data_IF_398150041329
#
_entry.id   IF_398150041329
#
_cell.length_a   1.000
_cell.length_b   1.000
_cell.length_c   1.000
_cell.angle_alpha   90.00
_cell.angle_beta   90.00
_cell.angle_gamma   90.00
#
_symmetry.space_group_name_H-M   'P 1'
#
loop_
_entity.id
_entity.type
_entity.pdbx_description
1 polymer ?
#
# COMPACT_ATOMS: atom_id res chain seq x y z
N UNK A 1 -17.31 1.04 28.41
CA UNK A 1 -17.23 -0.36 27.25
C UNK A 1 -17.45 0.71 26.39
N UNK A 2 -18.01 1.70 26.13
CA UNK A 2 -18.66 2.28 24.88
C UNK A 2 -17.49 3.21 24.46
N UNK A 3 -16.63 3.97 25.00
CA UNK A 3 -15.06 4.66 24.29
C UNK A 3 -14.47 3.81 23.81
N UNK A 4 -14.26 2.62 24.00
CA UNK A 4 -13.56 1.72 22.91
C UNK A 4 -13.74 1.18 21.70
N UNK A 5 -14.90 1.50 21.92
CA UNK A 5 -16.14 0.79 20.69
C UNK A 5 -15.50 2.51 19.40
N UNK A 6 -15.91 3.61 20.45
CA UNK A 6 -15.84 5.06 19.46
C UNK A 6 -14.24 4.94 19.46
N UNK A 7 -13.25 4.65 19.90
CA UNK A 7 -11.60 4.88 19.73
C UNK A 7 -11.63 4.07 18.39
N UNK A 8 -12.49 2.84 18.59
CA UNK A 8 -12.02 1.56 17.57
C UNK A 8 -12.55 2.01 15.87
N UNK A 9 -13.84 3.13 16.02
CA UNK A 9 -14.93 3.11 15.31
C UNK A 9 -13.81 5.00 14.14
N UNK A 10 -13.13 5.65 15.25
CA UNK A 10 -12.49 6.71 15.20
C UNK A 10 -11.17 6.23 14.28
N UNK A 11 -10.40 5.10 14.97
CA UNK A 11 -9.38 4.73 13.70
C UNK A 11 -9.53 4.12 12.77
N UNK A 12 -10.68 3.31 12.52
CA UNK A 12 -11.56 2.96 10.78
C UNK A 12 -11.74 3.85 10.48
N UNK A 13 -12.62 5.40 11.11
CA UNK A 13 -12.91 6.05 9.97
C UNK A 13 -11.37 6.92 9.74
N UNK A 14 -10.38 6.60 10.45
CA UNK A 14 -9.08 8.06 10.22
C UNK A 14 -8.24 6.82 9.16
N UNK A 15 -8.35 5.55 9.17
CA UNK A 15 -7.72 4.85 8.30
C UNK A 15 -7.72 5.40 6.09
N UNK A 16 -8.42 5.69 6.24
CA UNK A 16 -8.54 5.80 4.72
C UNK A 16 -8.11 7.65 4.94
N UNK A 17 -6.97 7.27 4.25
CA UNK A 17 -6.65 8.99 4.23
C UNK A 17 -7.17 9.62 2.83
N UNK A 18 -7.79 10.84 2.79
CA UNK A 18 -8.26 11.51 1.76
C UNK A 18 -7.05 12.05 0.74
N UNK A 19 -5.67 11.40 0.37
CA UNK A 19 -4.71 11.27 0.00
C UNK A 19 -4.70 10.05 -1.59
N UNK A 20 -5.02 8.66 -1.13
CA UNK A 20 -4.92 8.15 -2.05
C UNK A 20 -6.43 7.71 -2.91
N UNK A 21 -6.29 7.06 -3.97
CA UNK A 21 -7.50 6.46 -4.55
C UNK A 21 -8.35 5.03 -3.88
N UNK A 22 -8.73 4.90 -4.12
CA UNK A 22 -9.75 3.51 -3.07
C UNK A 22 -8.56 2.47 -3.45
N UNK A 23 -8.35 1.54 -2.44
CA UNK A 23 -7.31 -0.16 -2.45
C UNK A 23 -5.71 0.66 -1.95
N UNK A 24 -5.36 1.43 -2.62
CA UNK A 24 -4.35 2.27 -2.33
C UNK A 24 -3.85 2.33 -1.07
N UNK A 25 -2.44 2.81 -0.62
CA UNK A 25 -1.91 2.79 0.87
C UNK A 25 -1.49 3.94 1.03
N UNK A 26 -0.73 4.22 2.11
CA UNK A 26 -0.06 5.36 1.64
C UNK A 26 0.84 5.37 2.98
N UNK A 27 1.80 5.21 2.69
CA UNK A 27 3.18 4.11 3.85
C UNK A 27 3.53 5.74 4.23
N UNK A 28 3.78 5.57 5.63
CA UNK A 28 4.30 6.80 6.01
C UNK A 28 5.46 7.45 5.85
N UNK A 29 6.75 6.84 5.50
CA UNK A 29 7.96 7.11 5.04
C UNK A 29 8.08 7.37 3.70
N UNK A 30 6.87 7.37 2.80
CA UNK A 30 7.11 7.79 1.13
C UNK A 30 5.87 8.89 1.06
N UNK A 31 6.39 9.76 -0.04
CA UNK A 31 5.08 10.66 -0.82
C UNK A 31 4.55 9.97 -1.77
N UNK A 32 4.20 8.82 -1.36
CA UNK A 32 3.43 7.68 -3.02
C UNK A 32 2.38 7.00 -2.35
N UNK A 33 1.46 6.83 -2.97
CA UNK A 33 0.10 5.97 -3.10
C UNK A 33 0.44 4.81 -3.71
N UNK A 34 0.65 2.97 -3.02
CA UNK A 34 0.60 1.80 -3.42
C UNK A 34 -0.73 1.24 -3.66
N UNK A 35 -0.39 0.23 -4.39
CA UNK A 35 -0.93 -1.07 -4.31
C UNK A 35 -0.30 -2.33 -5.02
N UNK A 36 -0.20 -3.44 -4.03
CA UNK A 36 0.32 -4.46 -4.34
C UNK A 36 -0.47 -5.66 -5.17
N UNK A 37 0.43 -5.99 -6.09
CA UNK A 37 -0.40 -7.73 -6.58
C UNK A 37 0.14 -8.52 -6.72
N UNK A 38 -0.10 -10.00 -5.90
CA UNK A 38 0.37 -10.84 -6.19
C UNK A 38 0.35 -11.78 -6.67
N UNK A 39 -0.49 -11.81 -8.10
CA UNK A 39 -0.75 -12.88 -8.93
C UNK A 39 0.50 -13.08 -9.62
N UNK A 40 0.41 -14.03 -10.28
CA UNK A 40 1.62 -14.43 -11.27
C UNK A 40 0.75 -14.17 -12.92
N UNK A 41 1.56 -13.62 -13.32
CA UNK A 41 1.08 -12.83 -14.37
C UNK A 41 2.63 -12.12 -15.56
N UNK A 42 2.59 -11.92 -16.86
CA UNK A 42 3.18 -11.81 -17.21
C UNK A 42 3.54 -10.25 -17.16
N UNK A 43 5.19 -9.86 -17.38
CA UNK A 43 5.60 -8.05 -16.77
C UNK A 43 4.50 -7.54 -17.22
N UNK A 44 4.31 -7.35 -19.11
CA UNK A 44 3.67 -6.20 -19.62
C UNK A 44 2.10 -6.34 -19.20
N UNK A 45 1.40 -7.52 -18.90
CA UNK A 45 -0.09 -7.38 -17.87
C UNK A 45 0.03 -6.60 -16.58
N UNK A 46 1.29 -7.30 -15.75
CA UNK A 46 1.43 -6.54 -14.39
C UNK A 46 1.39 -4.96 -14.57
N UNK A 47 1.95 -4.03 -15.89
CA UNK A 47 2.25 -2.89 -15.97
C UNK A 47 0.83 -2.16 -16.23
N UNK A 48 0.42 -3.00 -17.41
CA UNK A 48 -0.96 -2.61 -17.85
C UNK A 48 -2.12 -2.47 -16.62
N UNK A 49 -2.04 -3.52 -16.05
CA UNK A 49 -3.21 -3.66 -14.41
C UNK A 49 -2.89 -1.76 -13.96
N UNK A 50 -1.27 -2.02 -13.44
CA UNK A 50 -0.74 -0.70 -13.03
C UNK A 50 -1.58 0.65 -13.82
N UNK A 51 -1.34 0.86 -15.13
CA UNK A 51 -2.09 2.10 -15.80
C UNK A 51 -3.05 1.83 -16.11
N UNK A 52 -3.78 1.11 -16.15
CA UNK A 52 -5.19 0.40 -16.05
C UNK A 52 -6.04 1.68 -14.91
N UNK A 53 -5.38 1.03 -13.68
CA UNK A 53 -5.57 2.20 -12.84
C UNK A 53 -5.49 3.22 -12.09
N UNK A 54 -4.76 4.13 -13.36
CA UNK A 54 -4.03 5.60 -13.11
C UNK A 54 -2.71 5.70 -12.64
N UNK A 55 -2.15 4.01 -11.97
CA UNK A 55 -0.92 4.24 -11.30
C UNK A 55 0.15 3.77 -12.48
N UNK A 56 1.53 3.72 -12.05
CA UNK A 56 2.75 2.73 -12.78
C UNK A 56 3.36 1.90 -11.86
N UNK A 57 4.23 1.11 -12.66
CA UNK A 57 5.76 0.52 -11.81
C UNK A 57 6.26 1.08 -10.43
N UNK A 58 6.49 0.54 -9.71
CA UNK A 58 7.41 1.29 -8.16
C UNK A 58 8.57 1.51 -9.24
N UNK A 59 8.74 2.51 -8.97
CA UNK A 59 10.63 3.31 -9.48
C UNK A 59 11.05 3.32 -8.03
N UNK A 60 12.45 2.94 -7.85
CA UNK A 60 13.35 2.81 -6.47
C UNK A 60 14.21 3.68 -7.31
N UNK A 61 14.17 4.77 -5.99
CA UNK A 61 15.47 6.21 -6.73
C UNK A 61 16.42 5.98 -5.31
N UNK A 62 16.82 5.56 -4.33
CA UNK A 62 17.32 5.57 -3.72
C UNK A 62 17.52 4.33 -2.49
N UNK A 63 18.48 4.37 -1.47
CA UNK A 63 18.94 3.25 -0.50
C UNK A 63 17.79 3.18 0.33
N UNK A 64 16.85 4.69 0.62
CA UNK A 64 16.48 5.18 2.10
C UNK A 64 14.65 4.03 1.55
N UNK A 65 14.38 4.35 0.24
CA UNK A 65 13.12 3.75 -0.22
C UNK A 65 12.91 2.20 -0.79
N UNK A 66 14.38 1.88 -1.20
CA UNK A 66 14.39 0.31 -1.46
C UNK A 66 14.65 0.01 0.03
N UNK A 67 15.15 0.52 1.86
CA UNK A 67 14.42 0.18 2.63
C UNK A 67 13.72 -0.07 3.25
N UNK A 68 12.29 0.60 2.76
CA UNK A 68 11.05 1.12 3.11
C UNK A 68 10.82 0.05 2.76
N UNK A 69 10.64 -0.62 0.96
CA UNK A 69 10.17 -1.36 0.63
C UNK A 69 10.18 -2.41 1.04
N UNK A 70 11.82 -2.81 1.12
CA UNK A 70 11.76 -4.30 1.78
C UNK A 70 10.89 -4.11 3.64
N UNK A 71 11.11 -3.12 4.49
CA UNK A 71 10.32 -3.91 5.24
C UNK A 71 8.64 -3.65 5.07
N UNK A 72 8.30 -2.95 3.90
CA UNK A 72 6.15 -3.19 4.00
C UNK A 72 6.28 -4.59 3.45
N UNK A 73 7.36 -4.81 2.20
CA UNK A 73 7.36 -6.74 1.86
C UNK A 73 7.35 -7.73 2.86
N UNK A 74 8.03 -7.30 4.11
CA UNK A 74 8.43 -8.05 5.22
C UNK A 74 7.38 -8.12 6.03
N UNK A 75 6.68 -7.40 6.47
CA UNK A 75 5.04 -7.25 7.08
C UNK A 75 4.22 -8.24 6.29
N UNK A 76 3.76 -7.69 5.42
CA UNK A 76 3.32 -8.49 4.05
C UNK A 76 3.33 -10.07 4.02
N UNK A 77 4.70 -10.47 4.40
CA UNK A 77 4.82 -11.82 4.46
C UNK A 77 4.72 -12.96 5.70
N UNK A 78 4.62 -11.80 6.77
CA UNK A 78 4.07 -12.43 8.13
C UNK A 78 2.78 -12.45 8.62
N UNK A 79 1.66 -12.24 7.75
CA UNK A 79 0.61 -12.45 7.65
C UNK A 79 0.18 -13.02 6.74
N UNK A 80 0.87 -14.06 5.93
CA UNK A 80 0.47 -15.21 4.96
C UNK A 80 0.87 -16.63 5.73
N UNK A 81 0.70 -16.61 6.82
CA UNK A 81 0.55 -17.77 7.67
C UNK A 81 -0.16 -17.68 8.62
#
# INVERSE_FOLDING_TARGET
MRLSIFFAILRLLLTQDPQCPNHYQYPADLDICLNEWTAKTTWSYALSTCRDDGGEFISIHNAFENAVWANIQQRNRRFSL
#
